data_IF_783324288760
#
_entry.id   IF_783324288760
#
_cell.length_a   1.000
_cell.length_b   1.000
_cell.length_c   1.000
_cell.angle_alpha   90.00
_cell.angle_beta   90.00
_cell.angle_gamma   90.00
#
_symmetry.space_group_name_H-M   'P 1'
#
loop_
_entity.id
_entity.type
_entity.pdbx_description
1 polymer ?
#
# COMPACT_ATOMS: atom_id res chain seq x y z
N UNK A 1 4.29 -10.84 -8.13
CA UNK A 1 3.76 -9.86 -6.93
C UNK A 1 4.76 -8.55 -6.91
N UNK A 2 3.86 -7.65 -6.59
CA UNK A 2 4.64 -6.22 -6.50
C UNK A 2 5.35 -5.81 -5.53
N UNK A 3 6.41 -5.62 -5.94
CA UNK A 3 7.84 -5.45 -5.34
C UNK A 3 7.33 -4.43 -3.82
N UNK A 4 6.48 -3.45 -3.70
CA UNK A 4 5.99 -2.87 -2.70
C UNK A 4 5.28 -3.48 -1.71
N UNK A 5 4.50 -4.43 -2.20
CA UNK A 5 3.59 -5.32 -1.56
C UNK A 5 4.32 -6.51 -0.39
N UNK A 6 5.60 -6.54 -0.96
CA UNK A 6 6.58 -7.54 -0.40
C UNK A 6 7.33 -6.80 0.71
N UNK A 7 7.80 -5.58 0.73
CA UNK A 7 8.09 -4.76 1.85
C UNK A 7 7.25 -4.17 3.12
N UNK A 8 6.36 -3.60 2.33
CA UNK A 8 4.64 -3.43 3.24
C UNK A 8 4.90 -4.91 4.22
N UNK A 9 5.07 -6.34 3.65
CA UNK A 9 4.20 -7.33 4.37
C UNK A 9 5.50 -7.70 5.42
N UNK A 10 6.71 -7.40 5.22
CA UNK A 10 8.18 -7.81 5.73
C UNK A 10 8.63 -6.54 6.67
N UNK A 11 7.96 -5.29 6.62
CA UNK A 11 8.26 -4.46 7.45
C UNK A 11 7.17 -3.73 8.58
N UNK A 12 5.66 -4.41 8.17
CA UNK A 12 4.39 -3.15 8.88
C UNK A 12 4.64 -3.25 10.37
N UNK A 13 4.40 -2.41 10.58
CA UNK A 13 3.85 -2.19 12.55
C UNK A 13 2.97 -1.03 12.48
N UNK A 14 1.49 -1.40 13.18
CA UNK A 14 0.59 -0.92 13.03
C UNK A 14 0.78 0.37 13.93
N UNK A 15 0.61 1.50 13.59
CA UNK A 15 1.19 2.89 13.90
C UNK A 15 -0.01 3.41 15.22
N UNK A 16 -1.31 2.40 15.30
CA UNK A 16 -2.22 2.75 16.19
C UNK A 16 -2.17 1.43 17.70
N UNK A 17 -1.85 0.40 16.95
CA UNK A 17 -1.43 -0.44 18.29
C UNK A 17 0.07 -1.73 18.03
N UNK A 18 0.78 -1.03 17.71
CA UNK A 18 2.38 -1.66 16.74
C UNK A 18 2.28 -3.20 16.85
N UNK A 19 1.24 -3.89 16.63
CA UNK A 19 1.01 -4.90 15.86
C UNK A 19 1.53 -5.48 14.34
N UNK A 20 1.96 -6.09 14.31
CA UNK A 20 2.94 -6.38 13.05
C UNK A 20 2.70 -7.05 12.02
N UNK A 21 1.07 -7.64 12.06
CA UNK A 21 0.69 -8.69 11.30
C UNK A 21 -0.12 -7.58 10.30
N UNK A 22 -0.33 -7.24 9.45
CA UNK A 22 -1.39 -6.91 8.36
C UNK A 22 -1.70 -7.92 7.06
N UNK A 23 -3.34 -7.93 6.68
CA UNK A 23 -3.54 -8.25 5.57
C UNK A 23 -3.62 -7.11 4.58
N UNK A 24 -2.63 -7.53 3.70
CA UNK A 24 -2.60 -6.49 2.43
C UNK A 24 -3.49 -6.82 0.83
N UNK A 25 -4.52 -6.14 0.33
CA UNK A 25 -5.51 -6.02 -0.60
C UNK A 25 -5.35 -5.24 -1.68
N UNK A 26 -4.85 -5.38 -2.70
CA UNK A 26 -4.86 -4.45 -4.01
C UNK A 26 -6.50 -4.21 -4.27
N UNK A 27 -6.90 -2.77 -4.67
CA UNK A 27 -7.98 -2.24 -5.33
C UNK A 27 -7.63 -1.78 -6.25
N UNK A 28 -8.66 -1.71 -7.46
CA UNK A 28 -8.88 -1.01 -8.55
C UNK A 28 -9.94 -0.12 -8.79
N UNK A 29 -9.52 1.04 -8.34
CA UNK A 29 -10.57 2.36 -8.77
C UNK A 29 -10.62 3.01 -9.36
N UNK A 30 -11.50 2.34 -10.36
CA UNK A 30 -12.24 2.85 -11.81
C UNK A 30 -12.97 4.47 -11.27
N UNK A 31 -12.57 5.21 -11.69
CA UNK A 31 -12.88 6.81 -11.57
C UNK A 31 -14.56 6.36 -12.64
N UNK A 32 -15.34 6.90 -11.77
CA UNK A 32 -17.05 6.96 -12.30
C UNK A 32 -17.24 7.80 -14.43
N UNK A 33 -17.72 7.78 -14.96
CA UNK A 33 -17.91 8.23 -15.88
C UNK A 33 -17.28 7.53 -17.42
N UNK A 34 -16.94 8.75 -18.26
CA UNK A 34 -16.19 8.65 -19.22
C UNK A 34 -14.58 7.93 -19.37
N UNK A 35 -14.21 8.13 -17.96
CA UNK A 35 -13.02 7.43 -17.67
C UNK A 35 -12.81 5.82 -17.97
N UNK A 36 -13.84 5.18 -18.00
CA UNK A 36 -13.91 3.80 -18.44
C UNK A 36 -13.75 3.25 -19.45
N UNK A 37 -14.28 4.52 -20.63
CA UNK A 37 -14.40 4.06 -22.03
C UNK A 37 -12.75 3.90 -22.26
N UNK A 38 -11.88 4.82 -21.73
CA UNK A 38 -10.69 5.34 -22.37
C UNK A 38 -9.39 4.59 -21.56
N UNK A 39 -9.88 3.25 -21.13
CA UNK A 39 -9.25 2.86 -20.39
C UNK A 39 -8.03 3.03 -19.96
N UNK A 40 -7.68 4.40 -19.35
CA UNK A 40 -6.22 5.03 -18.88
C UNK A 40 -6.11 5.39 -17.65
N UNK A 41 -7.25 5.03 -16.23
CA UNK A 41 -7.30 5.44 -15.23
C UNK A 41 -6.75 3.78 -14.14
N UNK A 42 -5.53 3.28 -14.55
CA UNK A 42 -4.63 2.70 -13.86
C UNK A 42 -4.25 2.79 -12.42
N UNK A 43 -5.93 3.66 -11.34
CA UNK A 43 -5.55 3.72 -10.20
C UNK A 43 -5.47 2.90 -9.11
N UNK A 44 -4.33 2.22 -8.88
CA UNK A 44 -4.59 0.80 -7.80
C UNK A 44 -3.97 1.59 -6.44
N UNK A 45 -4.67 1.04 -6.14
CA UNK A 45 -4.30 1.11 -4.46
C UNK A 45 -4.21 0.20 -3.74
N UNK A 46 -3.03 -0.12 -2.43
CA UNK A 46 -2.81 -1.36 -1.27
C UNK A 46 -3.59 -0.59 -0.52
N UNK A 47 -4.56 -1.46 0.28
CA UNK A 47 -4.82 -1.52 1.61
C UNK A 47 -4.29 -2.40 2.38
N UNK A 48 -3.74 -1.79 3.36
CA UNK A 48 -2.93 -2.98 4.63
C UNK A 48 -3.84 -2.66 5.82
N UNK A 49 -4.40 -3.47 6.09
CA UNK A 49 -5.22 -3.60 6.93
C UNK A 49 -4.63 -4.39 8.30
N UNK A 50 -4.14 -3.74 9.59
CA UNK A 50 -3.82 -4.31 10.65
C UNK A 50 -4.96 -5.46 11.28
N UNK A 51 -4.73 -6.88 11.20
CA UNK A 51 -4.94 -7.68 11.63
C UNK A 51 -5.45 -7.97 13.16
N UNK A 52 -4.93 -7.04 14.15
CA UNK A 52 -5.21 -6.46 15.26
C UNK A 52 -6.51 -5.96 15.49
N UNK A 53 -5.77 -4.66 15.84
CA UNK A 53 -6.94 -3.50 15.90
C UNK A 53 -7.87 -3.07 14.47
N UNK A 54 -7.28 -3.28 13.72
CA UNK A 54 -8.75 -3.33 12.16
C UNK A 54 -8.11 -1.52 11.55
N UNK A 55 -7.08 -1.38 11.99
CA UNK A 55 -6.94 -0.14 11.36
C UNK A 55 -6.07 -0.13 10.08
N UNK A 56 -6.47 0.59 8.88
CA UNK A 56 -6.07 0.21 7.95
C UNK A 56 -5.61 1.45 7.05
N UNK A 57 -4.38 1.31 6.35
CA UNK A 57 -3.58 1.97 5.99
C UNK A 57 -3.58 2.32 4.24
N UNK A 58 -3.72 3.22 3.73
CA UNK A 58 -3.78 3.13 1.91
C UNK A 58 -2.42 3.51 1.00
N UNK A 59 -1.85 2.88 0.70
CA UNK A 59 -0.51 2.92 -0.30
C UNK A 59 -0.98 3.16 -1.91
N UNK A 60 -0.43 4.06 -2.36
CA UNK A 60 -0.41 4.43 -3.99
C UNK A 60 1.04 3.56 -4.81
N UNK A 61 1.08 2.50 -5.00
CA UNK A 61 1.84 1.13 -5.40
C UNK A 61 2.67 2.13 -6.53
N UNK A 62 1.77 2.96 -7.32
CA UNK A 62 2.94 3.52 -8.61
C UNK A 62 4.23 4.33 -7.98
N UNK A 63 3.25 5.31 -7.14
CA UNK A 63 4.91 6.10 -6.00
C UNK A 63 5.61 5.45 -5.50
N UNK A 64 4.96 4.30 -4.69
CA UNK A 64 6.28 3.68 -4.42
C UNK A 64 6.86 2.76 -4.94
N UNK A 65 6.51 1.51 -6.15
CA UNK A 65 7.44 1.44 -7.22
C UNK A 65 8.79 2.14 -8.18
N UNK A 66 8.09 3.76 -8.21
CA UNK A 66 8.78 4.79 -8.92
C UNK A 66 10.83 5.17 -7.47
N UNK A 67 10.48 4.75 -7.00
CA UNK A 67 11.46 4.50 -5.80
C UNK A 67 12.88 3.38 -5.75
N UNK A 68 13.48 3.85 -5.46
CA UNK A 68 14.83 2.34 -5.04
C UNK A 68 14.90 1.88 -4.04
N UNK A 69 15.36 0.80 -3.83
CA UNK A 69 14.96 -0.15 -2.82
C UNK A 69 15.31 0.73 -1.92
N UNK A 70 16.70 1.28 -1.55
CA UNK A 70 16.76 2.48 -0.33
C UNK A 70 15.96 3.01 0.12
N UNK A 71 15.42 3.96 -0.72
CA UNK A 71 14.67 4.97 -0.33
C UNK A 71 12.91 4.67 -0.02
N UNK A 72 12.67 3.11 -0.18
CA UNK A 72 10.97 2.78 0.37
C UNK A 72 11.40 2.45 1.28
N UNK A 73 12.78 1.36 1.53
CA UNK A 73 13.07 0.47 3.13
C UNK A 73 13.18 1.77 3.73
N UNK A 74 13.81 2.74 3.45
CA UNK A 74 13.98 4.30 4.82
C UNK A 74 12.32 5.01 4.61
N UNK A 75 11.58 5.07 3.88
CA UNK A 75 10.33 5.40 4.44
C UNK A 75 9.71 4.58 5.14
N UNK A 76 9.65 3.20 5.16
CA UNK A 76 8.31 2.62 5.57
C UNK A 76 9.09 2.51 6.80
N UNK A 77 10.07 2.16 6.96
CA UNK A 77 10.94 2.23 8.52
C UNK A 77 10.66 3.41 9.04
N UNK A 78 10.42 4.58 8.65
CA UNK A 78 9.82 5.98 9.35
C UNK A 78 8.38 6.01 9.53
N UNK A 79 7.32 5.31 8.90
CA UNK A 79 5.94 5.33 8.87
C UNK A 79 5.27 3.61 10.09
N UNK A 80 6.59 2.70 9.87
CA UNK A 80 6.51 1.69 10.69
C UNK A 80 6.93 1.87 11.90
N UNK A 81 8.34 2.61 12.55
CA UNK A 81 8.79 2.97 13.69
C UNK A 81 8.14 3.15 14.57
#
# INVERSE_FOLDING_TARGET
MARAEQLIKDKFVCSKCKHTNAKIKEVSMAGSGLSKLLDIDYNHYLFVSCLNCGFVEVYNPSILEGKTRGELTTILDILFG
#
